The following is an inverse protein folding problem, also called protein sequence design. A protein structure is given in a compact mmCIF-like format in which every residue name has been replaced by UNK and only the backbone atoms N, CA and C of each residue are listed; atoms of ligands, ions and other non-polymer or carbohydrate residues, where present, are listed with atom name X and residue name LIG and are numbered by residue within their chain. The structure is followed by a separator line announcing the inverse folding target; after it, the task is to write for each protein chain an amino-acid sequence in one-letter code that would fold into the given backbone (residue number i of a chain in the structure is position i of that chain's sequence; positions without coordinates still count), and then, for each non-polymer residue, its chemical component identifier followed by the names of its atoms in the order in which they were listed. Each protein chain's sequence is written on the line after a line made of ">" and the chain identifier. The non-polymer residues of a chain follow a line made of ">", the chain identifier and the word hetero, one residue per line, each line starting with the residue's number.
data_IF_576789662236
#
_entry.id   IF_576789662236
#
_cell.length_a   1.000
_cell.length_b   1.000
_cell.length_c   1.000
_cell.angle_alpha   90.00
_cell.angle_beta   90.00
_cell.angle_gamma   90.00
#
_symmetry.space_group_name_H-M   'P 1'
#
loop_
_entity.id
_entity.type
_entity.pdbx_description
1 polymer ?
#
# COMPACT_ATOMS: atom_id res chain seq x y z
N UNK A 1 17.89 20.03 -25.80
CA UNK A 1 16.96 19.36 -25.75
C UNK A 1 16.77 19.42 -23.86
N UNK A 2 15.87 20.23 -23.29
CA UNK A 2 15.42 20.51 -21.48
C UNK A 2 15.03 19.23 -21.71
N UNK A 3 15.70 17.90 -21.00
CA UNK A 3 14.86 17.21 -20.09
C UNK A 3 13.91 18.31 -19.29
N UNK A 4 12.51 17.38 -19.28
CA UNK A 4 11.61 18.35 -18.66
C UNK A 4 11.40 17.02 -17.38
N UNK A 5 12.09 17.75 -16.74
CA UNK A 5 12.34 16.51 -14.99
C UNK A 5 11.10 16.60 -14.41
N UNK A 6 10.46 15.58 -14.59
CA UNK A 6 8.88 16.00 -13.97
C UNK A 6 9.61 15.79 -12.57
N UNK A 7 9.32 16.67 -11.49
CA UNK A 7 9.80 17.24 -10.07
C UNK A 7 8.40 16.62 -9.30
N UNK A 8 8.63 15.88 -8.14
CA UNK A 8 7.71 15.35 -7.16
C UNK A 8 7.85 15.90 -5.99
N UNK A 9 6.52 16.65 -5.67
CA UNK A 9 6.86 17.22 -4.22
C UNK A 9 6.54 16.31 -3.05
N UNK A 10 7.23 16.94 -1.94
CA UNK A 10 6.43 15.91 -1.11
C UNK A 10 4.97 16.71 -1.00
N UNK A 11 4.01 16.34 -0.11
CA UNK A 11 2.13 17.51 0.59
C UNK A 11 2.79 17.48 2.07
N UNK A 12 3.78 17.08 2.74
CA UNK A 12 3.67 17.54 4.19
C UNK A 12 5.23 18.43 4.55
N UNK A 13 5.54 18.34 3.35
CA UNK A 13 7.06 18.97 3.73
C UNK A 13 7.55 19.48 2.44
N UNK A 14 8.37 21.13 2.19
CA UNK A 14 8.56 21.66 1.81
C UNK A 14 9.85 20.76 0.74
N UNK A 15 10.36 19.92 0.83
CA UNK A 15 11.21 19.03 -0.11
C UNK A 15 10.76 18.25 -1.52
N UNK A 16 11.84 18.37 -2.51
CA UNK A 16 11.23 18.17 -3.72
C UNK A 16 12.17 16.71 -4.50
N UNK A 17 11.41 15.92 -4.56
CA UNK A 17 12.69 14.93 -5.61
C UNK A 17 12.32 14.86 -6.92
N UNK A 18 13.27 13.81 -7.33
CA UNK A 18 13.63 13.64 -8.97
C UNK A 18 12.60 12.65 -9.20
N UNK A 19 12.17 11.99 -8.79
CA UNK A 19 11.31 10.68 -8.79
C UNK A 19 10.44 10.37 -7.86
N UNK A 20 9.46 9.56 -8.02
CA UNK A 20 8.70 8.84 -6.58
C UNK A 20 9.29 7.84 -5.78
N UNK A 21 10.02 6.83 -6.04
CA UNK A 21 10.54 6.26 -5.67
C UNK A 21 11.60 7.13 -4.09
N UNK A 22 11.92 7.99 -4.94
CA UNK A 22 12.62 8.88 -4.04
C UNK A 22 11.78 9.71 -2.97
N UNK A 23 10.89 10.13 -3.49
CA UNK A 23 9.69 10.42 -2.84
C UNK A 23 8.67 9.65 -1.62
N UNK A 24 8.97 8.37 -2.04
CA UNK A 24 8.14 7.32 -0.99
C UNK A 24 8.92 6.71 -0.10
N UNK A 25 10.90 7.06 -0.40
CA UNK A 25 11.49 6.39 0.57
C UNK A 25 11.81 7.63 1.31
N UNK A 26 11.35 9.19 1.45
CA UNK A 26 11.55 10.16 2.02
C UNK A 26 10.12 9.65 2.98
N UNK A 27 8.78 9.61 2.50
CA UNK A 27 7.55 9.22 3.27
C UNK A 27 7.57 8.14 3.91
N UNK A 28 8.48 7.20 3.88
CA UNK A 28 8.73 5.99 4.93
C UNK A 28 9.64 6.61 5.91
N UNK A 29 10.72 7.25 5.85
CA UNK A 29 11.70 7.79 6.37
C UNK A 29 11.14 8.97 7.99
N UNK A 30 11.72 8.92 8.64
CA UNK A 30 11.49 10.01 9.74
C UNK A 30 11.74 11.56 9.30
N UNK A 31 10.85 12.14 9.44
CA UNK A 31 9.43 12.53 10.58
C UNK A 31 8.18 11.63 10.01
N UNK A 32 7.96 11.64 8.87
CA UNK A 32 6.72 11.27 7.92
C UNK A 32 6.09 10.19 8.67
N UNK A 33 7.00 8.93 7.96
CA UNK A 33 6.10 7.38 8.81
C UNK A 33 5.10 7.34 8.01
N UNK A 34 4.82 7.70 7.25
CA UNK A 34 3.12 7.96 6.68
C UNK A 34 2.79 6.90 5.70
N UNK A 35 3.85 6.20 5.69
CA UNK A 35 3.99 5.01 4.54
C UNK A 35 4.20 3.21 5.21
N UNK A 36 3.96 3.36 6.85
CA UNK A 36 3.84 1.80 7.48
C UNK A 36 2.78 1.01 7.23
N UNK A 37 3.22 -0.29 7.38
CA UNK A 37 2.57 -2.12 6.90
C UNK A 37 2.15 -2.27 7.96
N UNK A 38 0.97 -3.07 8.82
CA UNK A 38 1.18 -4.02 9.31
C UNK A 38 1.26 -5.32 9.52
N UNK A 39 1.85 -6.01 10.09
CA UNK A 39 1.67 -7.48 10.42
C UNK A 39 -0.15 -7.91 10.90
N UNK A 40 -0.51 -8.52 10.61
CA UNK A 40 -2.23 -8.82 11.28
C UNK A 40 -1.92 -10.40 12.18
N UNK A 41 -1.16 -10.62 12.18
CA UNK A 41 -0.50 -11.85 13.27
C UNK A 41 0.24 -11.45 14.24
N UNK A 42 -0.02 -10.84 14.33
CA UNK A 42 1.12 -10.22 15.70
C UNK A 42 0.40 -9.48 16.68
N UNK A 43 0.87 -9.31 17.83
CA UNK A 43 -0.27 -9.11 19.13
C UNK A 43 0.09 -7.65 19.52
N UNK A 44 1.53 -7.00 19.16
CA UNK A 44 1.83 -5.69 19.58
C UNK A 44 1.77 -5.07 18.60
N UNK A 45 2.21 -3.47 18.70
CA UNK A 45 2.19 -2.28 18.12
C UNK A 45 3.69 -2.60 17.38
N UNK A 46 4.60 -3.60 17.85
CA UNK A 46 5.76 -3.90 16.75
C UNK A 46 5.41 -4.81 15.73
N UNK A 47 4.39 -4.84 15.24
CA UNK A 47 3.62 -5.13 14.25
C UNK A 47 3.86 -4.63 12.68
N UNK A 48 4.69 -3.12 13.59
CA UNK A 48 4.53 -2.22 11.88
C UNK A 48 5.99 -2.03 11.13
N UNK A 49 5.66 -2.00 10.05
CA UNK A 49 7.10 -2.20 8.80
C UNK A 49 7.01 -1.14 8.25
N UNK A 50 8.05 -1.10 7.56
CA UNK A 50 8.24 0.16 6.49
C UNK A 50 7.58 -0.45 4.70
N UNK A 51 8.31 -1.11 4.60
CA UNK A 51 8.29 -1.84 3.71
C UNK A 51 7.47 -3.17 3.34
N UNK A 52 6.94 -3.56 2.68
CA UNK A 52 6.27 -4.91 1.92
C UNK A 52 7.38 -5.64 1.92
N UNK A 53 8.72 -5.57 1.69
CA UNK A 53 9.47 -6.78 1.77
C UNK A 53 10.02 -6.98 3.40
N UNK A 54 10.33 -5.92 4.42
CA UNK A 54 10.41 -5.69 5.68
C UNK A 54 9.07 -6.70 6.08
N UNK A 55 7.90 -6.50 5.43
CA UNK A 55 6.88 -7.21 6.11
C UNK A 55 7.24 -8.98 5.72
N UNK A 56 7.01 -9.22 4.52
CA UNK A 56 7.61 -10.68 3.83
C UNK A 56 8.73 -11.21 5.06
N UNK A 57 10.10 -10.37 5.41
CA UNK A 57 10.50 -10.90 6.03
C UNK A 57 10.46 -11.06 7.31
N UNK A 58 9.91 -10.24 7.79
CA UNK A 58 8.93 -10.43 9.48
C UNK A 58 8.04 -11.52 9.50
N UNK A 59 6.94 -11.89 8.40
CA UNK A 59 6.51 -13.14 8.16
C UNK A 59 6.71 -14.10 8.53
N UNK A 60 8.30 -13.96 7.51
CA UNK A 60 9.29 -15.45 7.46
C UNK A 60 9.57 -15.77 8.82
N UNK A 61 10.77 -15.01 9.53
CA UNK A 61 10.87 -15.46 10.99
C UNK A 61 10.20 -15.30 11.64
N UNK A 62 8.90 -14.68 11.99
CA UNK A 62 7.72 -14.49 12.97
C UNK A 62 6.52 -15.79 12.48
N UNK A 63 6.19 -15.78 11.61
CA UNK A 63 5.19 -16.45 11.20
C UNK A 63 5.24 -17.61 10.19
N UNK A 64 6.15 -18.45 9.81
CA UNK A 64 6.92 -19.16 8.82
C UNK A 64 5.74 -20.43 8.46
N UNK A 65 4.91 -20.68 9.72
CA UNK A 65 3.51 -21.22 8.76
C UNK A 65 2.36 -20.88 8.50
N UNK A 66 2.36 -19.11 8.86
CA UNK A 66 0.77 -18.44 7.89
C UNK A 66 1.79 -18.41 6.64
N UNK A 67 3.13 -18.19 5.99
CA UNK A 67 3.79 -17.55 4.99
C UNK A 67 3.50 -18.82 3.98
N UNK A 68 3.50 -19.75 4.47
CA UNK A 68 2.99 -21.16 3.94
C UNK A 68 1.60 -21.38 3.23
N UNK A 69 0.63 -20.42 3.72
CA UNK A 69 -0.71 -20.77 3.35
C UNK A 69 -0.98 -19.15 2.78
N UNK A 70 0.24 -18.35 2.76
CA UNK A 70 -0.19 -16.94 1.51
C UNK A 70 0.02 -16.83 0.35
N UNK A 71 -0.43 -16.89 -0.95
CA UNK A 71 0.02 -16.28 -2.35
C UNK A 71 1.11 -15.66 -2.14
N UNK A 72 2.27 -15.64 -3.20
CA UNK A 72 3.32 -14.85 -3.22
C UNK A 72 3.08 -13.69 -3.83
N UNK A 73 1.89 -13.19 -4.33
CA UNK A 73 1.19 -11.63 -4.81
C UNK A 73 0.44 -11.02 -3.36
N UNK A 74 0.23 -11.77 -2.01
CA UNK A 74 0.29 -10.96 -0.56
C UNK A 74 0.94 -9.78 -0.90
N UNK A 75 2.35 -10.26 -0.70
CA UNK A 75 3.68 -9.29 -0.64
C UNK A 75 3.73 -7.98 -1.43
N UNK A 76 3.00 -8.10 -3.01
CA UNK A 76 2.70 -7.07 -3.91
C UNK A 76 2.61 -5.62 -2.58
N UNK A 77 3.59 -4.81 -3.71
CA UNK A 77 3.59 -3.19 -2.92
C UNK A 77 1.75 -2.85 -3.10
N UNK A 78 1.01 -3.20 -3.84
CA UNK A 78 -0.23 -2.47 -4.33
C UNK A 78 -1.52 -3.38 -3.65
N UNK A 79 -0.74 -4.88 -2.82
CA UNK A 79 -1.72 -5.25 -1.65
C UNK A 79 -1.18 -4.26 -0.31
N UNK A 80 0.12 -3.87 -0.59
CA UNK A 80 0.21 -3.14 0.72
C UNK A 80 -0.64 -2.02 1.12
N UNK A 81 -1.21 -1.34 0.29
CA UNK A 81 -2.27 -0.21 0.99
C UNK A 81 -3.32 -0.59 1.88
N UNK A 82 -3.94 -2.11 1.64
CA UNK A 82 -4.58 -2.90 2.92
C UNK A 82 -4.28 -3.10 3.51
N UNK A 83 -3.04 -2.73 4.06
CA UNK A 83 -2.08 -3.51 5.72
C UNK A 83 -1.83 -1.67 5.85
N UNK A 84 -1.66 -0.40 5.05
CA UNK A 84 -1.34 0.40 5.11
C UNK A 84 -2.30 0.89 7.15
N UNK A 85 -1.10 1.63 7.81
CA UNK A 85 -1.83 2.53 8.63
C UNK A 85 -2.26 3.99 8.52
N UNK A 86 -2.00 4.37 7.09
CA UNK A 86 -2.68 5.30 6.72
C UNK A 86 -3.04 5.42 5.30
N UNK A 87 -4.15 4.53 4.82
CA UNK A 87 -4.47 4.58 3.45
C UNK A 87 -4.17 5.44 2.22
N UNK A 88 -4.98 6.53 3.08
CA UNK A 88 -4.91 8.01 2.29
C UNK A 88 -3.61 8.42 1.71
N UNK A 89 -2.29 8.48 2.61
CA UNK A 89 -0.84 8.87 2.20
C UNK A 89 -0.31 7.75 1.11
N UNK A 90 -0.73 6.39 1.40
CA UNK A 90 -0.39 5.15 0.49
C UNK A 90 -0.99 5.18 -0.60
N UNK A 91 -1.99 5.59 -0.85
CA UNK A 91 -2.56 5.40 -2.14
C UNK A 91 -1.99 6.86 -2.99
N UNK A 92 -1.72 7.75 -2.50
CA UNK A 92 -1.34 9.12 -2.85
C UNK A 92 -0.10 8.63 -3.91
N UNK A 93 1.00 7.49 -3.32
CA UNK A 93 2.02 6.77 -4.25
C UNK A 93 1.76 5.55 -5.22
N UNK A 94 1.00 4.72 -4.60
CA UNK A 94 0.80 3.50 -5.04
C UNK A 94 -0.62 3.24 -5.08
N UNK A 95 -0.99 2.42 -6.25
CA UNK A 95 -2.35 2.22 -7.11
C UNK A 95 -2.34 0.97 -5.85
N UNK A 96 -3.79 0.70 -5.29
CA UNK A 96 -4.06 -0.22 -4.89
C UNK A 96 -4.13 -1.17 -5.87
N UNK A 97 -4.45 -2.60 -5.31
CA UNK A 97 -5.02 -3.92 -6.16
C UNK A 97 -6.57 -3.59 -5.87
N UNK A 98 -7.53 -3.41 -6.72
CA UNK A 98 -8.81 -3.46 -7.14
C UNK A 98 -9.33 -4.28 -5.71
N UNK A 99 -10.78 -3.35 -5.36
CA UNK A 99 -11.33 -3.65 -4.05
C UNK A 99 -12.07 -5.48 -3.44
N UNK A 100 -12.50 -5.81 -5.21
CA UNK A 100 -12.51 -6.95 -4.64
C UNK A 100 -11.54 -7.90 -5.48
N UNK A 101 -10.55 -8.03 -6.02
CA UNK A 101 -9.56 -8.92 -6.06
C UNK A 101 -9.28 -9.85 -4.45
N UNK A 102 -9.25 -10.83 -5.02
CA UNK A 102 -8.91 -11.69 -3.61
C UNK A 102 -7.98 -11.55 -2.91
N UNK A 103 -7.14 -10.82 -3.33
CA UNK A 103 -5.83 -10.52 -2.60
C UNK A 103 -6.17 -9.24 -1.60
N UNK A 104 -7.00 -8.36 -2.04
CA UNK A 104 -7.57 -7.40 -1.19
C UNK A 104 -8.27 -7.83 0.01
N UNK A 105 -9.37 -8.51 -0.73
CA UNK A 105 -10.66 -9.44 0.22
C UNK A 105 -9.70 -10.00 1.75
N UNK A 106 -8.71 -10.80 1.24
CA UNK A 106 -8.10 -11.81 2.26
C UNK A 106 -7.16 -11.08 3.27
N UNK A 107 -6.40 -9.80 2.68
CA UNK A 107 -5.52 -8.85 3.25
C UNK A 107 -6.66 -8.13 4.19
N UNK A 108 -7.82 -7.63 3.54
CA UNK A 108 -8.93 -6.71 4.63
C UNK A 108 -9.72 -7.65 5.58
N UNK A 109 -9.62 -9.64 5.72
CA UNK A 109 -10.45 -10.22 6.01
C UNK A 109 -9.46 -10.00 7.55
N UNK A 110 -7.58 -10.34 7.29
CA UNK A 110 -6.77 -10.75 8.09
C UNK A 110 -6.72 -9.26 9.47
N UNK A 111 -6.54 -8.27 8.59
CA UNK A 111 -6.66 -6.60 9.45
C UNK A 111 -7.79 -6.58 10.32
N UNK A 112 -8.92 -7.12 9.74
CA UNK A 112 -10.51 -7.19 10.73
C UNK A 112 -10.15 -8.22 11.72
N UNK A 113 -9.62 -9.34 11.23
CA UNK A 113 -9.20 -10.25 12.41
C UNK A 113 -8.54 -9.95 13.78
N UNK A 114 -7.17 -9.16 13.04
CA UNK A 114 -6.22 -8.32 14.11
C UNK A 114 -7.02 -7.43 14.83
N UNK A 115 -7.29 -6.47 14.56
CA UNK A 115 -8.17 -5.37 15.02
C UNK A 115 -9.12 -6.12 16.02
N UNK A 116 -10.47 -6.81 16.08
CA UNK A 116 -10.82 -7.11 16.60
C UNK A 116 -9.92 -8.29 18.09
N UNK A 117 -8.97 -8.88 17.30
CA UNK A 117 -7.73 -9.56 18.56
C UNK A 117 -7.14 -8.56 19.26
N UNK A 118 -6.94 -7.14 19.35
CA UNK A 118 -6.39 -6.85 19.78
C UNK A 118 -6.66 -5.85 20.80
N UNK A 119 -8.23 -6.09 20.78
CA UNK A 119 -9.09 -4.98 21.44
C UNK A 119 -8.84 -3.73 21.32
N UNK A 120 -8.63 -3.25 19.98
CA UNK A 120 -8.27 -1.81 19.21
C UNK A 120 -9.75 -1.32 19.95
N UNK A 121 -9.94 0.22 20.54
CA UNK A 121 -11.35 1.31 20.44
C UNK A 121 -11.38 0.91 18.75
N UNK A 122 -13.02 1.20 18.93
CA UNK A 122 -14.10 0.73 17.64
C UNK A 122 -13.36 1.96 16.59
N UNK A 123 -13.07 2.92 16.88
CA UNK A 123 -12.62 4.04 16.39
C UNK A 123 -11.06 3.95 15.68
N UNK A 124 -10.01 3.12 16.04
CA UNK A 124 -8.95 2.71 14.92
C UNK A 124 -9.70 1.46 13.64
N UNK A 125 -10.68 1.33 13.89
CA UNK A 125 -10.97 -0.10 13.14
C UNK A 125 -11.86 1.07 11.64
N UNK A 126 -12.81 1.92 12.34
CA UNK A 126 -13.43 3.02 11.40
C UNK A 126 -12.10 4.11 10.66
N UNK A 127 -11.87 4.24 11.22
CA UNK A 127 -10.10 5.39 10.41
C UNK A 127 -10.07 4.46 9.28
N UNK A 128 -9.55 3.11 9.33
CA UNK A 128 -9.36 1.78 8.46
C UNK A 128 -10.40 2.25 7.53
N UNK A 129 -11.92 1.71 7.96
CA UNK A 129 -12.71 1.45 6.78
C UNK A 129 -13.09 3.03 6.40
N UNK A 130 -12.94 3.64 6.91
CA UNK A 130 -12.91 5.07 5.95
C UNK A 130 -12.20 5.31 5.36
N UNK A 131 -10.97 5.18 5.67
CA UNK A 131 -9.37 5.37 4.48
C UNK A 131 -9.74 4.36 3.50
N UNK A 132 -10.44 3.09 3.30
CA UNK A 132 -10.63 2.05 2.64
C UNK A 132 -11.71 2.69 1.78
N UNK A 133 -12.97 2.99 1.92
CA UNK A 133 -14.38 3.25 1.65
C UNK A 133 -13.46 4.97 0.53
N UNK A 134 -13.02 5.46 1.24
CA UNK A 134 -12.27 6.88 0.40
C UNK A 134 -11.88 6.18 -0.96
N UNK A 135 -10.97 5.20 -0.78
CA UNK A 135 -10.31 4.62 -1.98
C UNK A 135 -11.21 3.71 -3.40
N UNK A 136 -13.14 3.43 -2.94
CA UNK A 136 -14.03 2.62 -4.04
C UNK A 136 -14.45 3.91 -4.24
N UNK A 137 -14.91 5.10 -3.99
CA UNK A 137 -15.32 6.21 -4.73
C UNK A 137 -16.85 5.82 -4.89
N UNK A 138 -17.62 5.34 -3.67
CA UNK A 138 -18.94 5.01 -2.93
C UNK A 138 -19.52 4.38 -4.36
N UNK A 139 -19.42 3.07 -4.96
CA UNK A 139 -21.08 2.32 -5.67
C UNK A 139 -21.20 1.53 -4.95
N UNK A 140 -22.04 1.67 -4.18
CA UNK A 140 -23.67 1.95 -4.12
C UNK A 140 -24.66 2.29 -3.54
N UNK A 141 -25.99 3.05 -4.26
CA UNK A 141 -26.84 4.19 -3.33
C UNK A 141 -27.37 3.58 -2.18
N UNK A 142 -27.39 4.28 -1.14
CA UNK A 142 -28.72 4.53 -0.19
C UNK A 142 -28.72 5.90 -0.09
N UNK A 143 -29.43 6.62 -0.74
CA UNK A 143 -30.55 7.83 -0.56
C UNK A 143 -30.75 8.63 -2.46
N UNK A 144 -32.50 8.66 -2.45
CA UNK A 144 -32.15 8.70 -3.67
C UNK A 144 -32.18 10.65 -3.31
N UNK A 145 -32.36 11.08 -4.66
CA UNK A 145 -32.82 12.53 -4.92
C UNK A 145 -32.11 13.60 -4.41
N UNK A 146 -30.86 14.32 -5.48
CA UNK A 146 -31.50 15.53 -6.17
C UNK A 146 -30.10 15.92 -7.14
N UNK A 147 -30.82 16.60 -8.15
CA UNK A 147 -30.55 16.91 -9.20
C UNK A 147 -29.16 17.11 -9.82
N UNK A 148 -28.79 17.10 -11.07
CA UNK A 148 -27.98 17.98 -12.57
C UNK A 148 -27.24 19.09 -11.78
N UNK A 149 -26.17 18.70 -12.25
CA UNK A 149 -25.76 19.40 -13.57
C UNK A 149 -24.18 18.94 -14.15
N UNK A 150 -24.34 18.96 -15.45
CA UNK A 150 -23.14 18.84 -16.60
C UNK A 150 -21.70 19.27 -16.17
N UNK A 151 -20.46 19.11 -16.12
CA UNK A 151 -19.75 19.33 -17.29
C UNK A 151 -18.66 17.91 -17.88
N UNK A 152 -18.44 17.33 -19.29
CA UNK A 152 -17.17 16.64 -19.80
C UNK A 152 -15.79 17.45 -19.46
N UNK A 153 -15.09 16.93 -19.54
CA UNK A 153 -13.85 17.20 -20.35
C UNK A 153 -12.70 16.14 -20.27
N UNK A 154 -12.55 15.05 -21.35
CA UNK A 154 -11.07 15.17 -22.10
C UNK A 154 -10.47 13.97 -21.21
N UNK A 155 -9.97 12.76 -21.05
CA UNK A 155 -8.92 11.91 -20.93
C UNK A 155 -7.45 11.73 -20.84
N UNK A 156 -6.79 11.95 -19.90
CA UNK A 156 -5.52 12.06 -19.76
C UNK A 156 -5.17 10.47 -20.37
N UNK A 157 -3.78 10.44 -20.71
CA UNK A 157 -3.11 9.38 -21.47
C UNK A 157 -2.68 8.47 -19.75
N UNK A 158 -2.87 7.06 -20.11
CA UNK A 158 -1.96 6.32 -19.34
C UNK A 158 -0.73 6.12 -19.61
N UNK A 159 -0.02 6.15 -18.80
CA UNK A 159 0.99 5.40 -18.52
C UNK A 159 1.02 4.98 -17.05
N UNK A 160 0.18 3.44 -16.83
CA UNK A 160 0.32 3.07 -15.82
C UNK A 160 1.43 2.64 -15.44
N UNK A 161 2.56 2.67 -14.43
CA UNK A 161 3.85 1.94 -14.14
C UNK A 161 3.48 0.19 -13.83
N UNK A 162 3.94 -0.26 -15.21
CA UNK A 162 3.98 -1.94 -14.26
C UNK A 162 5.32 -1.93 -13.85
N UNK A 163 6.06 -2.13 -12.63
CA UNK A 163 6.83 -2.48 -12.45
C UNK A 163 7.31 -3.90 -13.00
N UNK A 164 8.21 -4.49 -13.53
CA UNK A 164 8.59 -5.41 -14.37
C UNK A 164 9.78 -5.86 -13.17
N UNK A 165 9.57 -7.08 -12.69
CA UNK A 165 11.05 -7.80 -11.76
C UNK A 165 11.43 -8.76 -12.91
N UNK A 166 12.44 -8.36 -13.07
CA UNK A 166 12.88 -10.42 -13.97
C UNK A 166 14.07 -9.86 -12.48
N UNK A 167 13.63 -11.44 -12.33
CA UNK A 167 14.68 -12.45 -11.32
C UNK A 167 15.81 -11.98 -11.74
N UNK A 168 16.99 -11.70 -10.91
CA UNK A 168 18.64 -11.83 -11.05
C UNK A 168 18.65 -12.91 -10.69
N UNK A 169 18.83 -13.99 -11.62
CA UNK A 169 19.33 -15.36 -11.08
C UNK A 169 20.57 -15.13 -11.14
N UNK A 170 21.76 -14.94 -9.59
CA UNK A 170 23.15 -14.83 -9.40
C UNK A 170 23.13 -15.96 -9.93
N UNK A 171 24.72 -15.93 -11.16
CA UNK A 171 24.93 -16.92 -11.21
C UNK A 171 26.00 -17.44 -10.22
N UNK A 172 26.26 -18.69 -9.64
CA UNK A 172 27.27 -19.06 -8.68
C UNK A 172 28.79 -18.93 -9.07
N UNK A 173 28.95 -17.89 -9.10
CA UNK A 173 30.77 -17.82 -9.40
C UNK A 173 31.84 -19.18 -9.18
N UNK A 174 32.29 -19.24 -10.20
CA UNK A 174 33.26 -20.71 -10.01
C UNK A 174 34.47 -19.90 -9.49
N UNK A 175 34.54 -20.71 -8.30
CA UNK A 175 36.39 -20.18 -8.33
C UNK A 175 37.56 -20.84 -8.99
N UNK A 176 38.26 -19.87 -9.50
CA UNK A 176 39.74 -20.31 -10.90
C UNK A 176 40.34 -20.92 -9.85
N UNK A 177 41.13 -22.17 -9.62
CA UNK A 177 42.19 -22.71 -8.47
C UNK A 177 43.24 -20.84 -9.05
#
# INVERSE_FOLDING_TARGET
>A
MIASTSITMCWICPETFSNNRNLKNHLMASPHSCMRVICPWCTREDSTNRRMTELKNHVERRHAAILKTLQPEFFSESNGFWLSLQPENYKRIVSPNAWESTMAIRTRAAVLSWLEGIKRPTKGQKEWESGWDAVIGKTSKSSQNASLAIRSDTPMSESRFVPDYDEEIEEPQLKRP
#
